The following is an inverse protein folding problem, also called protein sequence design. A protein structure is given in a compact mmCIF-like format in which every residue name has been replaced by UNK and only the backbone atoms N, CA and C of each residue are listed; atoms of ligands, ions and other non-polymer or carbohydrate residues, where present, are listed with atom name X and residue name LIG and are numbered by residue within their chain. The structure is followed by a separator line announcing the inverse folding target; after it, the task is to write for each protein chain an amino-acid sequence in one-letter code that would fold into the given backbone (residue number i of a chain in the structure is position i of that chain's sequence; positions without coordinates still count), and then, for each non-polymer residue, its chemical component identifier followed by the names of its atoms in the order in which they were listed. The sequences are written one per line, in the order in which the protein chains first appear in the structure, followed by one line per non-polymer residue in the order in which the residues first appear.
data_IF_105446058967
#
_entry.id   IF_105446058967
#
_cell.length_a   1.000
_cell.length_b   1.000
_cell.length_c   1.000
_cell.angle_alpha   90.00
_cell.angle_beta   90.00
_cell.angle_gamma   90.00
#
_symmetry.space_group_name_H-M   'P 1'
#
loop_
_entity.id
_entity.type
_entity.pdbx_description
1 polymer ?
#
# COMPACT_ATOMS: atom_id res chain seq x y z
N UNK A 1 7.78 -1.31 -16.57
CA UNK A 1 7.33 -1.13 -15.29
C UNK A 1 6.05 -0.81 -15.35
N UNK A 2 5.40 -0.58 -14.69
CA UNK A 2 3.81 -0.12 -14.42
C UNK A 2 3.78 1.19 -13.15
N UNK A 3 3.35 1.69 -13.02
CA UNK A 3 2.83 2.58 -11.50
C UNK A 3 1.61 2.21 -10.94
N UNK A 4 0.94 1.29 -10.19
CA UNK A 4 0.28 1.34 -9.83
C UNK A 4 -0.25 1.69 -8.43
N UNK A 5 -1.17 1.68 -7.93
CA UNK A 5 -2.04 2.67 -6.46
C UNK A 5 -2.91 1.56 -6.10
N UNK A 6 -2.69 1.04 -5.28
CA UNK A 6 -3.72 -0.17 -4.54
C UNK A 6 -4.65 0.47 -2.91
N UNK A 7 -6.04 0.47 -3.36
CA UNK A 7 -6.73 1.02 -2.43
C UNK A 7 -7.31 -0.20 -1.64
N UNK A 8 -7.20 -0.02 -0.26
CA UNK A 8 -8.03 -0.93 0.21
C UNK A 8 -6.13 -2.42 0.45
N UNK A 9 -4.90 -1.84 0.39
CA UNK A 9 -4.12 -2.19 0.96
C UNK A 9 -3.89 -3.45 2.36
N UNK A 10 -4.26 -3.10 3.15
CA UNK A 10 -4.70 -3.82 4.41
C UNK A 10 -5.36 -5.27 4.39
N UNK A 11 -6.62 -4.95 3.24
CA UNK A 11 -7.32 -6.07 2.99
C UNK A 11 -6.79 -7.34 2.45
N UNK A 12 -7.38 -8.19 2.45
CA UNK A 12 -7.28 -9.65 1.71
C UNK A 12 -6.80 -9.24 0.12
N UNK A 13 -7.39 -8.87 -0.71
CA UNK A 13 -7.08 -8.39 -1.98
C UNK A 13 -5.88 -7.22 -2.20
N UNK A 14 -5.70 -6.09 -1.11
CA UNK A 14 -4.32 -5.67 -1.39
C UNK A 14 -3.33 -6.29 -0.77
N UNK A 15 -3.38 -7.23 0.18
CA UNK A 15 -2.00 -7.81 0.62
C UNK A 15 -2.11 -8.58 -0.60
N UNK A 16 -2.41 -9.68 -1.36
CA UNK A 16 -2.44 -10.81 -2.39
C UNK A 16 -1.94 -9.94 -3.89
N UNK A 17 -2.26 -8.36 -3.93
CA UNK A 17 -1.77 -7.25 -4.94
C UNK A 17 -0.30 -6.99 -4.46
N UNK A 18 -0.06 -7.01 -3.36
CA UNK A 18 1.30 -6.01 -2.75
C UNK A 18 2.31 -7.75 -2.76
N UNK A 19 1.69 -9.11 -2.70
CA UNK A 19 2.69 -10.18 -3.42
C UNK A 19 2.90 -10.06 -4.52
N UNK A 20 1.98 -10.32 -5.32
CA UNK A 20 2.41 -10.28 -6.92
C UNK A 20 3.48 -9.16 -7.23
N UNK A 21 3.23 -7.90 -6.24
CA UNK A 21 4.39 -6.82 -7.00
C UNK A 21 5.66 -7.50 -6.41
N UNK A 22 5.88 -7.93 -4.88
CA UNK A 22 6.65 -8.43 -4.53
C UNK A 22 7.24 -9.71 -5.52
N UNK A 23 6.96 -10.35 -6.10
CA UNK A 23 7.31 -11.17 -7.09
C UNK A 23 7.71 -10.93 -8.35
N UNK A 24 7.07 -9.72 -9.07
CA UNK A 24 8.05 -9.26 -9.70
C UNK A 24 8.10 -7.74 -10.15
N UNK A 25 9.30 -7.40 -9.31
CA UNK A 25 9.29 -6.33 -8.98
C UNK A 25 9.99 -5.08 -10.45
N UNK A 26 10.24 -5.77 -11.12
CA UNK A 26 10.68 -5.19 -12.98
C UNK A 26 9.52 -4.84 -13.62
N UNK A 27 8.05 -5.57 -13.53
CA UNK A 27 7.02 -5.26 -14.02
C UNK A 27 6.45 -4.06 -12.86
N UNK A 28 6.24 -3.85 -11.97
CA UNK A 28 5.31 -2.99 -10.78
C UNK A 28 6.12 -2.26 -10.30
N UNK A 29 6.02 -0.93 -10.00
CA UNK A 29 6.17 -0.15 -8.88
C UNK A 29 4.64 0.58 -8.38
N UNK A 30 4.96 0.16 -6.72
CA UNK A 30 3.83 1.19 -6.17
C UNK A 30 4.04 2.53 -5.49
N UNK A 31 3.02 3.40 -6.20
CA UNK A 31 3.43 4.92 -6.23
C UNK A 31 2.24 5.22 -5.13
N UNK A 32 1.37 4.02 -4.32
CA UNK A 32 0.66 5.16 -3.68
C UNK A 32 -0.36 3.88 -2.72
N UNK A 33 -0.83 3.88 -1.56
CA UNK A 33 -1.37 2.45 -0.55
C UNK A 33 -2.73 3.91 -0.12
N UNK A 34 -3.56 3.30 0.13
CA UNK A 34 -4.53 3.97 1.03
C UNK A 34 -5.39 2.44 1.23
N UNK A 35 -6.28 2.26 2.86
CA UNK A 35 -6.59 1.80 3.56
C UNK A 35 -7.15 2.38 4.43
N UNK A 36 -8.43 1.63 5.22
CA UNK A 36 -9.31 1.94 6.48
C UNK A 36 -8.40 2.35 7.40
N UNK A 37 -9.25 2.85 8.53
CA UNK A 37 -8.49 3.25 9.81
C UNK A 37 -8.10 1.71 10.75
N UNK A 38 -8.89 0.41 10.45
CA UNK A 38 -8.33 -0.29 10.89
C UNK A 38 -7.10 -0.74 11.57
N UNK A 39 -6.25 -0.68 10.35
CA UNK A 39 -4.92 -1.68 10.10
C UNK A 39 -3.94 -0.12 10.15
N UNK A 40 -4.01 0.57 10.88
CA UNK A 40 -2.92 1.65 9.94
C UNK A 40 -1.68 1.41 10.50
N UNK A 41 -1.26 0.48 11.36
CA UNK A 41 0.21 -0.11 11.50
C UNK A 41 0.95 -0.99 10.18
N UNK A 42 -0.09 -1.48 9.10
CA UNK A 42 -0.09 -2.55 8.40
C UNK A 42 0.19 -1.34 7.41
N UNK A 43 -0.32 -0.80 7.54
CA UNK A 43 -0.07 0.32 6.24
C UNK A 43 1.04 1.30 6.19
N UNK A 44 1.26 1.50 7.21
CA UNK A 44 2.73 1.73 7.48
C UNK A 44 3.88 1.29 7.37
N UNK A 45 3.84 0.02 7.80
CA UNK A 45 4.88 -1.07 7.39
C UNK A 45 4.88 -1.19 5.66
N UNK A 46 3.60 -1.42 4.87
CA UNK A 46 3.76 -1.51 3.75
C UNK A 46 4.33 -0.32 2.71
N UNK A 47 3.96 0.87 3.50
CA UNK A 47 4.46 2.13 2.46
C UNK A 47 6.33 1.58 2.91
N UNK A 48 6.52 1.49 4.17
CA UNK A 48 8.02 1.54 4.44
C UNK A 48 8.80 0.21 3.50
N UNK A 49 8.09 -1.09 3.67
CA UNK A 49 8.62 -1.81 2.71
C UNK A 49 8.62 -1.62 1.31
N UNK A 50 7.79 -1.25 0.89
CA UNK A 50 7.45 -0.64 -0.80
C UNK A 50 8.35 0.78 -1.01
N UNK A 51 8.57 1.65 -0.23
CA UNK A 51 9.21 2.54 -0.24
C UNK A 51 8.47 3.44 -1.17
N UNK A 52 7.31 3.53 -0.39
CA UNK A 52 5.90 4.68 -1.17
C UNK A 52 5.82 5.67 -0.75
N UNK A 53 5.48 6.69 -1.60
CA UNK A 53 5.74 8.02 -0.91
C UNK A 53 4.49 8.73 -0.66
N UNK A 54 3.13 8.08 -0.85
CA UNK A 54 2.23 8.60 -0.76
C UNK A 54 1.21 7.36 0.06
N UNK A 55 0.71 7.89 1.05
CA UNK A 55 -0.19 7.16 1.54
C UNK A 55 -1.75 7.75 2.04
N UNK A 56 -2.66 7.22 2.08
CA UNK A 56 -3.91 7.59 2.36
C UNK A 56 -5.14 6.68 3.43
N UNK A 57 -5.70 7.03 4.84
CA UNK A 57 -6.67 6.58 5.34
C UNK A 57 -8.13 7.26 5.05
N UNK A 58 -8.86 6.17 5.26
CA UNK A 58 -10.34 6.81 5.12
C UNK A 58 -10.88 7.35 6.74
N UNK A 59 -10.10 8.00 7.63
CA UNK A 59 -10.24 8.97 8.54
C UNK A 59 -9.55 10.03 8.62
N UNK A 60 -10.04 10.96 8.93
CA UNK A 60 -9.49 12.94 9.33
C UNK A 60 -8.20 12.39 9.83
N UNK A 61 -8.01 11.83 10.48
CA UNK A 61 -6.45 11.28 11.51
C UNK A 61 -5.39 11.51 10.64
N UNK A 62 -4.20 12.53 11.21
CA UNK A 62 -3.26 12.71 11.00
C UNK A 62 -1.85 11.41 10.30
N UNK A 63 -1.82 10.70 9.15
CA UNK A 63 -0.83 9.59 9.57
C UNK A 63 0.59 10.85 9.47
N UNK A 64 1.28 10.24 10.57
CA UNK A 64 2.40 11.36 10.56
C UNK A 64 3.53 9.62 11.73
#
# INVERSE_FOLDING_TARGET
MRDIVILGSTGSIGVKALEVVASHPQNFRVVGLAAGLRNISRLAEQAKKFDVPIISTTGSGKIT
#
